data_IF_953837468208
#
_entry.id   IF_953837468208
#
_cell.length_a   1.000
_cell.length_b   1.000
_cell.length_c   1.000
_cell.angle_alpha   90.00
_cell.angle_beta   90.00
_cell.angle_gamma   90.00
#
_symmetry.space_group_name_H-M   'P 1'
#
loop_
_entity.id
_entity.type
_entity.pdbx_description
1 polymer ?
#
# COMPACT_ATOMS: atom_id res chain seq x y z
N UNK A 1 6.62 -35.03 7.61
CA UNK A 1 7.08 -33.83 7.91
C UNK A 1 8.38 -33.75 6.98
N UNK A 2 8.03 -32.98 6.22
CA UNK A 2 8.80 -32.04 4.95
C UNK A 2 9.20 -31.09 5.72
N UNK A 3 10.61 -30.74 5.85
CA UNK A 3 11.69 -29.50 5.99
C UNK A 3 10.76 -28.21 5.23
N UNK A 4 10.18 -27.41 5.64
CA UNK A 4 10.08 -26.13 5.10
C UNK A 4 11.21 -25.39 4.46
N UNK A 5 12.21 -25.50 4.87
CA UNK A 5 13.11 -24.16 4.27
C UNK A 5 14.85 -24.63 3.67
N UNK A 6 14.31 -25.63 2.79
CA UNK A 6 15.92 -26.41 2.05
C UNK A 6 15.19 -26.12 0.32
N UNK A 7 15.97 -24.83 0.03
CA UNK A 7 16.20 -24.74 -1.27
C UNK A 7 17.12 -25.22 -1.96
N UNK A 8 17.59 -26.19 -2.97
CA UNK A 8 19.20 -26.56 -3.42
C UNK A 8 19.23 -25.34 -4.51
N UNK A 9 20.38 -24.65 -4.40
CA UNK A 9 20.35 -24.04 -5.71
C UNK A 9 20.35 -24.71 -7.14
N UNK A 10 20.05 -24.10 -8.12
CA UNK A 10 19.49 -24.71 -9.28
C UNK A 10 20.79 -25.60 -9.66
N UNK A 11 20.49 -26.87 -10.07
CA UNK A 11 22.01 -27.79 -10.19
C UNK A 11 22.30 -27.68 -11.81
N UNK A 12 21.48 -26.84 -12.04
CA UNK A 12 21.85 -26.68 -14.12
C UNK A 12 22.15 -24.91 -13.68
N UNK A 13 23.25 -24.57 -14.33
CA UNK A 13 23.19 -23.37 -15.21
C UNK A 13 22.89 -22.50 -16.43
N UNK A 14 21.02 -23.38 -16.58
CA UNK A 14 20.25 -23.02 -17.33
C UNK A 14 18.94 -22.86 -16.09
N UNK A 15 18.26 -22.39 -16.30
CA UNK A 15 16.85 -21.90 -15.89
C UNK A 15 15.81 -21.97 -17.28
N UNK A 16 14.47 -22.54 -16.69
CA UNK A 16 13.46 -23.01 -17.28
C UNK A 16 12.29 -21.60 -17.05
N UNK A 17 10.94 -21.68 -17.61
CA UNK A 17 9.35 -21.27 -17.45
C UNK A 17 8.96 -21.43 -16.15
N UNK A 18 9.45 -22.49 -15.55
CA UNK A 18 9.24 -23.31 -14.14
C UNK A 18 9.47 -22.58 -12.91
N UNK A 19 11.09 -22.34 -13.40
CA UNK A 19 11.84 -21.42 -12.21
C UNK A 19 11.25 -19.88 -12.13
N UNK A 20 10.67 -19.40 -12.57
CA UNK A 20 10.12 -18.00 -13.02
C UNK A 20 8.25 -18.06 -12.21
N UNK A 21 8.11 -19.43 -13.03
CA UNK A 21 6.86 -19.20 -12.19
C UNK A 21 6.69 -19.77 -10.57
N UNK A 22 7.72 -20.20 -10.37
CA UNK A 22 7.89 -20.70 -8.81
C UNK A 22 8.08 -19.24 -8.35
N UNK A 23 8.64 -18.49 -8.71
CA UNK A 23 9.36 -17.10 -7.87
C UNK A 23 8.00 -16.57 -8.03
N UNK A 24 7.09 -16.23 -9.32
CA UNK A 24 5.75 -15.58 -9.18
C UNK A 24 4.78 -15.85 -8.40
N UNK A 25 4.68 -17.55 -7.89
CA UNK A 25 3.82 -17.97 -7.44
C UNK A 25 4.12 -17.81 -5.56
N UNK A 26 5.44 -18.08 -4.99
CA UNK A 26 6.08 -17.47 -4.50
C UNK A 26 5.57 -16.08 -3.76
N UNK A 27 6.12 -14.95 -4.46
CA UNK A 27 5.88 -13.29 -4.17
C UNK A 27 4.25 -13.57 -4.03
N UNK A 28 3.39 -14.00 -4.77
CA UNK A 28 2.17 -14.00 -4.91
C UNK A 28 1.05 -14.70 -3.22
N UNK A 29 1.75 -15.47 -2.50
CA UNK A 29 1.74 -16.01 -1.65
C UNK A 29 1.58 -15.65 -0.37
N UNK A 30 3.58 -14.58 -0.54
CA UNK A 30 3.78 -13.80 0.60
C UNK A 30 3.11 -12.16 0.27
N UNK A 31 2.81 -11.97 -0.74
CA UNK A 31 1.90 -10.51 -0.52
C UNK A 31 0.17 -10.94 0.29
N UNK A 32 0.01 -11.96 -0.38
CA UNK A 32 -1.66 -12.70 0.49
C UNK A 32 -1.02 -12.15 2.32
N UNK A 33 -0.09 -12.65 2.61
CA UNK A 33 0.48 -12.91 4.36
C UNK A 33 0.44 -11.37 4.38
N UNK A 34 1.40 -10.23 3.68
CA UNK A 34 1.30 -8.91 3.90
C UNK A 34 -0.35 -8.17 4.17
N UNK A 35 -0.79 -8.69 3.39
CA UNK A 35 -2.22 -8.34 3.31
C UNK A 35 -3.02 -8.41 4.53
N UNK A 36 -3.37 -9.49 5.31
CA UNK A 36 -3.62 -10.23 5.93
C UNK A 36 -3.33 -9.57 7.33
N UNK A 37 -1.69 -9.44 7.69
CA UNK A 37 -0.68 -9.93 8.78
C UNK A 37 0.11 -8.57 9.34
N UNK A 38 0.19 -7.84 7.94
CA UNK A 38 1.46 -6.71 8.05
C UNK A 38 2.71 -7.27 7.44
N UNK A 39 3.21 -6.30 6.74
CA UNK A 39 4.57 -6.68 6.15
C UNK A 39 5.75 -7.21 6.61
N UNK A 40 5.79 -6.83 7.98
CA UNK A 40 6.66 -7.31 9.11
C UNK A 40 6.27 -8.83 9.57
N UNK A 41 4.94 -9.59 8.90
CA UNK A 41 4.86 -10.88 9.11
C UNK A 41 5.83 -11.64 7.83
N UNK A 42 5.90 -11.21 7.14
CA UNK A 42 6.19 -12.24 5.70
C UNK A 42 8.02 -11.29 5.29
N UNK A 43 8.23 -10.15 5.57
CA UNK A 43 9.58 -9.73 5.21
C UNK A 43 10.85 -10.58 5.31
N UNK A 44 11.27 -11.28 6.43
CA UNK A 44 12.36 -12.21 6.37
C UNK A 44 12.20 -13.11 5.11
N UNK A 45 10.78 -13.71 5.24
CA UNK A 45 10.70 -14.44 4.13
C UNK A 45 11.12 -13.94 2.40
N UNK A 46 10.26 -12.77 2.50
CA UNK A 46 10.68 -11.83 0.93
C UNK A 46 12.50 -11.62 0.73
N UNK A 47 12.92 -11.43 1.67
CA UNK A 47 14.45 -11.01 1.45
C UNK A 47 15.37 -12.02 1.53
N UNK A 48 14.98 -13.49 1.73
CA UNK A 48 15.27 -14.95 1.48
C UNK A 48 15.33 -14.99 0.12
N UNK A 49 14.07 -14.72 -0.66
CA UNK A 49 13.61 -15.35 -2.04
C UNK A 49 14.12 -14.05 -2.75
N UNK A 50 14.60 -12.86 -2.28
CA UNK A 50 15.58 -12.45 -3.14
C UNK A 50 17.00 -12.81 -3.55
N UNK A 51 17.35 -13.44 -2.31
CA UNK A 51 18.86 -14.04 -2.74
C UNK A 51 18.60 -15.19 -3.54
N UNK A 52 17.62 -15.91 -3.68
CA UNK A 52 17.01 -16.73 -4.58
C UNK A 52 16.80 -16.08 -6.17
N UNK A 53 15.95 -15.14 -6.28
CA UNK A 53 16.24 -14.41 -7.67
C UNK A 53 17.57 -13.62 -7.94
N UNK A 54 18.67 -13.76 -7.54
CA UNK A 54 19.54 -13.39 -7.19
C UNK A 54 20.41 -14.32 -8.40
N UNK A 55 20.25 -15.69 -7.77
CA UNK A 55 20.72 -16.68 -8.34
C UNK A 55 20.53 -17.11 -9.48
N UNK A 56 19.10 -17.00 -9.83
CA UNK A 56 17.99 -16.59 -11.17
C UNK A 56 18.73 -16.06 -12.50
N UNK A 57 18.85 -14.80 -12.26
CA UNK A 57 19.44 -13.96 -12.60
C UNK A 57 20.52 -13.93 -13.52
N UNK A 58 21.49 -14.85 -12.61
CA UNK A 58 22.98 -15.04 -12.41
C UNK A 58 23.12 -16.54 -13.76
N UNK A 59 21.50 -17.31 -13.80
CA UNK A 59 22.19 -18.26 -14.94
C UNK A 59 21.26 -18.03 -15.91
N UNK A 60 21.63 -18.81 -16.83
CA UNK A 60 21.59 -19.05 -18.81
C UNK A 60 20.51 -19.01 -18.86
N UNK A 61 19.65 -18.09 -19.73
CA UNK A 61 18.43 -18.36 -20.21
C UNK A 61 17.76 -18.17 -21.27
N UNK A 62 16.42 -18.41 -22.25
CA UNK A 62 16.26 -18.26 -23.48
C UNK A 62 15.69 -16.65 -22.83
N UNK A 63 15.81 -15.63 -24.31
CA UNK A 63 15.06 -14.68 -24.04
C UNK A 63 14.08 -14.30 -23.55
N UNK A 64 13.20 -14.85 -23.97
CA UNK A 64 11.67 -14.87 -23.36
C UNK A 64 11.92 -15.58 -21.82
N UNK A 65 12.38 -16.43 -21.75
CA UNK A 65 12.51 -16.79 -20.07
C UNK A 65 12.89 -15.57 -19.30
N UNK A 66 14.06 -14.97 -20.03
CA UNK A 66 14.89 -13.75 -19.41
C UNK A 66 14.11 -12.39 -18.93
N UNK A 67 13.30 -12.27 -20.20
CA UNK A 67 12.00 -11.17 -20.03
C UNK A 67 11.20 -11.08 -18.82
N UNK A 68 10.93 -12.58 -18.59
CA UNK A 68 9.86 -12.89 -17.77
C UNK A 68 10.39 -12.74 -16.28
N UNK A 69 11.56 -13.22 -16.24
CA UNK A 69 12.10 -13.46 -15.10
C UNK A 69 12.14 -11.72 -14.63
N UNK A 70 12.81 -11.02 -15.42
CA UNK A 70 13.00 -9.34 -14.84
C UNK A 70 11.70 -9.30 -14.15
N UNK A 71 10.83 -9.41 -15.04
CA UNK A 71 8.93 -8.66 -14.46
C UNK A 71 8.96 -9.25 -13.44
N UNK A 72 9.36 -11.01 -12.79
CA UNK A 72 9.29 -11.47 -11.81
C UNK A 72 10.43 -10.98 -10.52
N UNK A 73 11.11 -10.58 -10.83
CA UNK A 73 11.92 -10.06 -9.52
C UNK A 73 11.78 -8.94 -9.41
N UNK A 74 11.22 -7.78 -10.41
CA UNK A 74 11.12 -6.90 -10.37
C UNK A 74 9.49 -6.80 -9.13
N UNK A 75 8.24 -7.53 -9.34
CA UNK A 75 7.68 -7.86 -8.37
C UNK A 75 8.11 -7.84 -6.70
N UNK A 76 8.94 -8.95 -6.95
CA UNK A 76 9.29 -9.44 -5.85
C UNK A 76 10.21 -8.42 -4.89
N UNK A 77 11.14 -7.45 -5.74
CA UNK A 77 11.55 -6.31 -5.24
C UNK A 77 10.42 -5.31 -4.91
N UNK A 78 9.56 -5.33 -5.51
CA UNK A 78 8.35 -4.41 -5.49
C UNK A 78 7.47 -4.68 -3.86
N UNK A 79 7.51 -5.80 -3.72
CA UNK A 79 6.62 -6.76 -2.41
C UNK A 79 8.11 -6.45 -1.54
N UNK A 80 9.35 -6.64 -1.45
CA UNK A 80 10.49 -6.52 -0.18
C UNK A 80 9.99 -4.82 0.03
N UNK A 81 10.33 -3.61 -0.82
CA UNK A 81 9.96 -2.33 -0.42
C UNK A 81 8.71 -2.39 -0.04
N UNK A 82 7.79 -3.31 -0.25
CA UNK A 82 6.61 -2.64 0.41
C UNK A 82 6.68 -3.26 1.79
N UNK A 83 7.04 -4.29 2.40
CA UNK A 83 7.02 -4.94 3.48
C UNK A 83 8.28 -4.33 3.92
N UNK A 84 9.37 -3.90 3.90
CA UNK A 84 9.75 -3.11 4.41
C UNK A 84 9.70 -1.78 4.72
N UNK A 85 9.11 -0.99 4.00
CA UNK A 85 8.25 0.32 4.48
C UNK A 85 7.25 -0.12 5.16
N UNK A 86 6.45 -1.29 5.11
CA UNK A 86 5.18 -1.51 6.51
C UNK A 86 6.28 -1.64 8.16
N UNK A 87 7.64 -2.35 7.84
CA UNK A 87 8.39 -2.56 9.58
C UNK A 87 9.48 -1.30 9.98
N UNK A 88 8.89 -0.05 9.15
CA UNK A 88 9.55 0.69 9.16
C UNK A 88 11.17 1.39 8.78
N UNK A 89 11.46 0.56 8.00
CA UNK A 89 12.87 0.33 7.25
C UNK A 89 12.68 1.09 5.93
N UNK A 90 12.62 2.48 6.16
CA UNK A 90 12.43 3.20 4.85
C UNK A 90 13.61 3.28 4.02
N UNK A 91 15.20 3.43 4.13
CA UNK A 91 16.08 3.10 3.40
C UNK A 91 16.20 2.08 2.96
N UNK A 92 15.68 0.40 3.50
CA UNK A 92 15.49 -0.64 2.74
C UNK A 92 14.46 -0.64 1.67
N UNK A 93 13.28 0.07 1.86
CA UNK A 93 11.92 0.34 1.11
C UNK A 93 12.99 0.84 -0.28
N UNK A 94 13.18 2.53 -0.29
CA UNK A 94 13.60 3.28 -1.32
C UNK A 94 14.41 2.16 -2.63
N UNK A 95 15.32 1.65 -1.78
CA UNK A 95 16.55 0.36 -2.12
C UNK A 95 15.43 -0.34 -2.94
N UNK A 96 14.75 -1.52 -2.68
CA UNK A 96 13.85 -2.17 -3.42
C UNK A 96 13.68 -1.70 -4.44
N UNK A 97 12.47 -0.55 -4.02
CA UNK A 97 11.86 -0.09 -4.96
C UNK A 97 12.60 0.72 -6.32
N UNK A 98 13.87 1.24 -5.81
CA UNK A 98 14.64 1.33 -7.25
C UNK A 98 14.99 0.23 -7.86
N UNK A 99 15.57 -0.83 -7.43
CA UNK A 99 15.53 -1.73 -7.83
C UNK A 99 14.66 -2.33 -8.89
N UNK A 100 13.16 -2.72 -8.13
CA UNK A 100 12.21 -3.10 -8.78
C UNK A 100 11.80 -2.08 -10.46
N UNK A 101 12.27 -0.64 -10.28
CA UNK A 101 11.83 -0.12 -11.12
C UNK A 101 12.66 0.11 -12.30
N UNK A 102 14.33 -0.71 -11.80
CA UNK A 102 15.22 -1.13 -12.78
C UNK A 102 15.07 -2.46 -13.61
N UNK A 103 14.51 -3.02 -12.89
CA UNK A 103 13.66 -4.72 -13.94
C UNK A 103 12.28 -4.39 -14.62
N UNK A 104 11.59 -3.33 -14.46
CA UNK A 104 10.15 -3.25 -14.37
C UNK A 104 10.41 -2.52 -15.82
N UNK A 105 11.49 -2.10 -16.38
CA UNK A 105 11.14 -1.11 -17.77
C UNK A 105 10.60 -1.19 -19.03
N UNK A 106 10.04 -2.68 -18.92
CA UNK A 106 9.44 -3.19 -20.13
C UNK A 106 8.12 -3.10 -19.44
N UNK A 107 7.16 -3.71 -18.33
CA UNK A 107 6.33 -3.31 -18.15
C UNK A 107 5.55 -2.46 -17.07
N UNK A 108 4.63 -2.00 -17.65
CA UNK A 108 3.93 -0.44 -17.58
C UNK A 108 2.89 -0.52 -16.31
N UNK A 109 2.55 -1.87 -16.37
CA UNK A 109 1.79 -1.72 -14.98
C UNK A 109 2.49 -2.10 -13.94
N UNK A 110 3.41 -2.93 -13.96
CA UNK A 110 4.18 -3.22 -13.12
C UNK A 110 4.87 -1.53 -12.47
N UNK A 111 5.79 -0.87 -13.09
CA UNK A 111 6.08 -0.05 -13.17
C UNK A 111 5.39 1.39 -12.47
N UNK A 112 3.71 1.42 -13.25
CA UNK A 112 3.25 2.04 -12.63
C UNK A 112 2.90 1.72 -10.69
N UNK A 113 2.19 0.35 -10.36
CA UNK A 113 2.82 0.05 -9.23
C UNK A 113 3.71 0.27 -8.42
N UNK A 114 4.84 0.36 -8.67
CA UNK A 114 6.18 0.95 -8.07
C UNK A 114 6.24 2.20 -7.83
N UNK A 115 6.04 2.97 -8.73
CA UNK A 115 5.41 3.99 -8.52
C UNK A 115 4.86 4.42 -7.65
N UNK A 116 3.18 4.20 -7.92
CA UNK A 116 2.53 4.00 -6.69
C UNK A 116 2.95 3.87 -5.39
N UNK A 117 3.54 2.72 -4.95
CA UNK A 117 3.66 2.47 -3.71
C UNK A 117 5.04 3.63 -3.03
N UNK A 118 5.83 4.03 -3.94
CA UNK A 118 6.91 4.87 -3.62
C UNK A 118 6.48 6.12 -3.12
N UNK A 119 5.86 6.75 -3.71
CA UNK A 119 4.94 7.76 -3.86
C UNK A 119 4.22 7.73 -2.29
N UNK A 120 3.50 6.60 -2.10
CA UNK A 120 2.91 6.82 -0.58
C UNK A 120 4.14 6.30 0.56
N UNK A 121 5.48 6.02 0.15
CA UNK A 121 6.39 5.94 1.00
C UNK A 121 7.03 7.62 1.63
N UNK A 122 6.90 8.67 0.32
CA UNK A 122 6.86 10.08 0.60
C UNK A 122 5.54 10.70 1.52
N UNK A 123 4.51 10.23 0.77
CA UNK A 123 3.39 10.95 1.49
C UNK A 123 3.44 10.02 3.55
N UNK A 124 3.54 9.57 3.39
CA UNK A 124 3.47 9.02 4.67
C UNK A 124 4.51 9.30 5.81
N UNK A 125 5.90 9.68 4.89
CA UNK A 125 6.97 10.19 6.07
C UNK A 125 6.93 11.91 5.79
N UNK A 126 5.55 12.49 5.33
CA UNK A 126 5.48 13.79 5.18
C UNK A 126 6.43 14.60 3.94
N UNK A 127 6.59 14.04 2.61
CA UNK A 127 7.24 14.88 2.03
C UNK A 127 6.25 14.55 1.17
N UNK A 128 4.90 15.46 0.88
CA UNK A 128 3.81 15.57 -0.16
C UNK A 128 4.08 15.92 -1.52
N UNK A 129 4.86 16.79 -1.66
CA UNK A 129 5.48 17.35 -3.12
C UNK A 129 6.45 16.58 -3.86
N UNK A 130 7.20 15.12 -2.94
CA UNK A 130 7.49 14.17 -3.60
C UNK A 130 6.37 13.37 -4.03
N UNK A 131 5.53 12.97 -3.34
CA UNK A 131 4.66 12.20 -3.68
C UNK A 131 4.25 12.42 -4.74
N UNK A 132 3.99 13.85 -5.13
CA UNK A 132 2.85 14.04 -5.99
C UNK A 132 3.51 14.16 -7.30
N UNK A 133 4.64 14.11 -7.13
CA UNK A 133 5.52 13.93 -8.34
C UNK A 133 5.67 11.92 -8.90
N UNK A 134 5.12 11.15 -7.88
CA UNK A 134 5.47 10.32 -8.30
C UNK A 134 3.53 9.84 -8.92
N UNK A 135 2.58 10.47 -8.32
CA UNK A 135 1.22 10.43 -8.44
C UNK A 135 1.10 10.52 -10.21
N UNK A 136 1.44 11.75 -10.57
CA UNK A 136 1.09 12.58 -11.85
C UNK A 136 1.94 12.00 -12.89
N UNK A 137 2.47 10.88 -12.60
CA UNK A 137 2.85 9.95 -13.52
C UNK A 137 1.98 9.33 -14.64
N UNK A 138 0.92 9.23 -13.60
CA UNK A 138 -0.40 8.89 -13.97
C UNK A 138 0.05 7.14 -14.24
N UNK A 139 -1.15 6.81 -14.94
CA UNK A 139 -1.50 5.06 -15.50
C UNK A 139 -2.43 5.25 -16.73
N UNK A 140 -1.76 4.05 -17.63
CA UNK A 140 -2.90 3.98 -18.54
C UNK A 140 -4.18 3.29 -18.60
N UNK A 141 -4.28 1.97 -17.70
CA UNK A 141 -5.96 1.60 -17.14
C UNK A 141 -6.07 2.50 -16.46
N UNK A 142 -7.63 2.92 -16.18
CA UNK A 142 -8.10 3.38 -15.96
C UNK A 142 -8.69 3.45 -14.33
N UNK A 143 -8.27 2.31 -13.71
CA UNK A 143 -8.51 1.66 -12.79
C UNK A 143 -7.42 1.92 -11.80
N UNK A 144 -6.37 1.54 -12.62
CA UNK A 144 -4.70 2.38 -12.06
C UNK A 144 -4.75 3.68 -11.45
N UNK A 145 -5.49 4.63 -12.87
CA UNK A 145 -5.73 6.06 -13.29
C UNK A 145 -6.26 6.57 -12.08
N UNK A 146 -7.06 5.79 -10.87
CA UNK A 146 -8.18 6.48 -10.01
C UNK A 146 -6.99 5.92 -8.94
N UNK A 147 -6.24 4.92 -8.67
CA UNK A 147 -5.50 4.51 -7.74
C UNK A 147 -4.45 6.25 -7.32
N UNK A 148 -3.84 6.57 -8.66
CA UNK A 148 -3.04 7.81 -8.96
C UNK A 148 -3.45 8.74 -8.52
N UNK A 149 -5.19 9.18 -8.89
CA UNK A 149 -5.39 10.70 -8.82
C UNK A 149 -6.02 10.04 -7.23
N UNK A 150 -6.69 9.37 -6.61
CA UNK A 150 -6.60 9.54 -4.96
C UNK A 150 -5.41 9.91 -4.52
N UNK A 151 -4.59 9.56 -5.03
CA UNK A 151 -3.46 9.79 -4.04
C UNK A 151 -2.99 10.96 -4.37
N UNK A 152 -3.12 11.45 -5.39
CA UNK A 152 -2.75 12.98 -5.79
C UNK A 152 -3.80 14.08 -4.92
N UNK A 153 -4.99 13.52 -4.58
CA UNK A 153 -6.06 14.21 -3.92
C UNK A 153 -5.01 14.55 -2.49
N UNK A 154 -4.96 13.22 -1.70
CA UNK A 154 -4.26 12.97 0.05
C UNK A 154 -3.17 14.10 -0.47
N UNK A 155 -2.57 14.11 -1.10
CA UNK A 155 -0.81 14.68 -1.34
C UNK A 155 -1.19 16.16 -1.11
N UNK A 156 -2.50 16.72 -2.30
CA UNK A 156 -3.04 18.06 -2.05
C UNK A 156 -3.19 18.57 -1.16
N UNK A 157 -4.39 17.27 -0.42
CA UNK A 157 -5.04 17.98 1.01
C UNK A 157 -4.03 17.91 1.99
N UNK A 158 -2.91 17.21 2.21
CA UNK A 158 -1.48 17.08 2.83
C UNK A 158 -0.94 18.49 2.86
N UNK A 159 -1.09 19.24 1.71
CA UNK A 159 -0.75 20.69 1.59
C UNK A 159 -1.46 21.83 1.90
N UNK A 160 -2.79 21.54 2.41
CA UNK A 160 -4.17 22.88 2.67
C UNK A 160 -4.61 23.04 1.02
N UNK A 161 -3.98 22.57 0.17
CA UNK A 161 -4.37 22.71 -1.46
C UNK A 161 -5.80 22.06 -1.63
N UNK A 162 -6.87 22.60 -1.16
CA UNK A 162 -8.48 21.97 -0.94
C UNK A 162 -8.66 21.68 -2.64
N UNK A 163 -8.87 23.17 -3.26
CA UNK A 163 -9.41 22.99 -4.46
C UNK A 163 -8.62 22.25 -5.33
N UNK A 164 -7.39 22.02 -5.47
CA UNK A 164 -6.88 20.74 -6.10
C UNK A 164 -7.07 19.24 -5.63
N UNK A 165 -7.18 19.45 -4.21
CA UNK A 165 -7.31 17.68 -3.80
C UNK A 165 -8.85 17.60 -4.10
N UNK A 166 -9.65 18.37 -4.31
CA UNK A 166 -11.06 17.97 -4.57
C UNK A 166 -11.19 17.74 -6.46
N UNK A 167 -10.43 18.19 -6.56
CA UNK A 167 -9.98 18.13 -8.47
C UNK A 167 -9.74 16.87 -8.84
N UNK A 168 -8.59 16.46 -7.76
CA UNK A 168 -8.26 15.04 -8.05
C UNK A 168 -9.33 14.27 -7.63
N UNK A 169 -9.95 14.22 -6.55
CA UNK A 169 -10.83 12.94 -6.12
C UNK A 169 -11.81 13.11 -6.82
N UNK A 170 -12.23 14.16 -7.37
CA UNK A 170 -13.20 14.13 -8.92
C UNK A 170 -13.03 13.15 -9.75
N UNK A 171 -11.28 13.46 -10.59
CA UNK A 171 -10.81 12.32 -11.64
C UNK A 171 -11.07 10.92 -11.25
N UNK A 172 -10.22 11.14 -9.85
CA UNK A 172 -10.66 9.54 -9.48
C UNK A 172 -11.72 8.94 -9.42
N UNK A 173 -12.87 9.40 -9.16
CA UNK A 173 -14.03 8.51 -9.51
C UNK A 173 -14.72 8.74 -10.45
N UNK A 174 -14.10 9.75 -11.38
CA UNK A 174 -14.84 9.50 -13.11
C UNK A 174 -13.42 8.32 -13.58
N UNK A 175 -12.53 8.31 -13.17
CA UNK A 175 -11.75 7.36 -14.09
C UNK A 175 -12.20 5.68 -13.44
N UNK A 176 -12.63 5.91 -11.97
CA UNK A 176 -13.43 4.62 -11.79
C UNK A 176 -14.36 4.24 -12.19
N UNK A 177 -15.31 4.98 -12.51
CA UNK A 177 -16.11 4.89 -13.11
C UNK A 177 -16.49 3.91 -14.71
N UNK A 178 -15.32 4.82 -15.05
CA UNK A 178 -14.96 4.65 -16.29
C UNK A 178 -14.60 3.02 -16.36
N UNK A 179 -13.57 2.61 -15.37
CA UNK A 179 -12.81 1.12 -15.53
C UNK A 179 -13.65 0.19 -15.92
N UNK A 180 -13.37 -0.70 -17.10
CA UNK A 180 -13.42 -2.17 -17.16
C UNK A 180 -13.06 -3.21 -16.11
N UNK A 181 -13.79 -3.16 -15.18
CA UNK A 181 -13.16 -4.42 -14.37
C UNK A 181 -12.94 -5.52 -14.93
N UNK A 182 -13.38 -6.46 -16.43
CA UNK A 182 -12.95 -7.64 -16.25
C UNK A 182 -11.41 -7.41 -16.70
N UNK A 183 -10.53 -6.53 -17.50
CA UNK A 183 -9.36 -6.33 -17.88
C UNK A 183 -8.59 -5.34 -17.38
N UNK A 184 -8.56 -5.58 -15.27
CA UNK A 184 -7.83 -4.58 -14.82
C UNK A 184 -6.04 -5.36 -14.00
N UNK A 185 -4.94 -4.68 -14.32
CA UNK A 185 -3.81 -5.27 -13.61
C UNK A 185 -4.00 -5.73 -11.96
N UNK A 186 -3.65 -7.03 -12.31
CA UNK A 186 -3.93 -7.85 -11.05
C UNK A 186 -3.38 -6.87 -9.50
N UNK A 187 -2.45 -6.00 -9.41
CA UNK A 187 -2.09 -4.93 -8.32
C UNK A 187 -3.49 -4.12 -8.15
N UNK A 188 -4.07 -3.89 -9.13
CA UNK A 188 -5.18 -2.78 -9.06
C UNK A 188 -6.31 -2.96 -9.04
N UNK A 189 -6.32 -4.63 -8.18
CA UNK A 189 -8.03 -5.37 -7.88
C UNK A 189 -8.60 -4.96 -6.40
N UNK A 190 -7.44 -4.65 -5.86
CA UNK A 190 -7.96 -3.98 -3.99
C UNK A 190 -8.58 -2.28 -4.31
N UNK A 191 -8.20 -1.68 -5.84
CA UNK A 191 -9.28 -0.76 -5.54
C UNK A 191 -10.55 -0.81 -5.82
N UNK A 192 -11.46 -1.09 -5.15
CA UNK A 192 -12.85 -0.66 -5.09
C UNK A 192 -13.82 0.15 -4.71
N UNK A 193 -15.05 -0.40 -5.14
CA UNK A 193 -15.81 0.94 -4.30
C UNK A 193 -15.71 0.89 -3.20
N UNK A 194 -15.36 -0.10 -2.23
CA UNK A 194 -15.01 0.56 -0.44
C UNK A 194 -13.74 1.17 -0.51
N UNK A 195 -12.52 0.71 -0.95
CA UNK A 195 -11.06 1.55 -0.93
C UNK A 195 -11.92 2.84 -1.99
N UNK A 196 -12.17 2.78 -2.75
CA UNK A 196 -12.59 4.51 -3.54
C UNK A 196 -13.34 5.14 -1.96
N UNK A 197 -14.46 4.83 -1.29
CA UNK A 197 -14.85 5.34 -0.33
C UNK A 197 -13.74 5.66 0.80
N UNK A 198 -13.09 4.68 1.54
CA UNK A 198 -12.33 4.95 2.27
C UNK A 198 -11.06 6.35 1.94
N UNK A 199 -10.91 5.90 0.66
CA UNK A 199 -9.99 7.12 0.42
C UNK A 199 -9.69 8.48 0.23
N UNK A 200 -11.55 8.75 -0.42
CA UNK A 200 -12.57 10.04 -0.19
C UNK A 200 -12.30 10.20 1.24
N UNK A 201 -13.17 9.57 2.12
CA UNK A 201 -13.21 9.52 3.32
C UNK A 201 -11.21 10.43 4.24
N UNK A 202 -10.46 10.05 3.69
CA UNK A 202 -9.33 9.88 4.27
C UNK A 202 -8.92 11.64 3.81
N UNK A 203 -9.49 11.97 2.28
CA UNK A 203 -8.89 13.23 1.47
C UNK A 203 -9.80 14.15 2.75
N UNK A 204 -11.34 13.73 3.30
CA UNK A 204 -11.59 14.84 3.37
C UNK A 204 -11.22 14.99 4.99
N UNK A 205 -10.90 14.08 5.46
CA UNK A 205 -10.10 14.10 6.80
C UNK A 205 -9.06 15.22 6.85
N UNK A 206 -8.02 14.90 6.18
CA UNK A 206 -6.94 15.90 5.83
C UNK A 206 -7.07 17.31 5.75
N UNK A 207 -8.14 17.28 4.86
CA UNK A 207 -8.89 18.54 4.73
C UNK A 207 -9.68 19.84 5.79
N UNK A 208 -9.85 18.35 7.25
CA UNK A 208 -10.76 18.98 8.24
C UNK A 208 -12.27 18.92 7.38
N UNK A 209 -12.42 18.56 6.73
CA UNK A 209 -13.56 18.24 6.56
C UNK A 209 -14.94 16.79 7.20
N UNK A 210 -14.37 17.19 8.23
CA UNK A 210 -15.32 15.86 9.04
C UNK A 210 -17.24 15.43 8.74
N UNK A 211 -17.35 16.47 8.45
CA UNK A 211 -18.92 16.25 7.56
C UNK A 211 -19.00 15.32 6.70
N UNK A 212 -17.93 15.71 5.91
CA UNK A 212 -17.89 14.51 4.77
C UNK A 212 -16.90 13.08 5.08
N UNK A 213 -15.95 13.53 5.91
CA UNK A 213 -15.25 12.26 6.31
C UNK A 213 -15.83 11.29 7.11
N UNK A 214 -16.42 11.58 8.22
CA UNK A 214 -17.05 10.13 8.98
C UNK A 214 -17.76 9.61 8.29
N UNK A 215 -18.97 10.09 7.74
CA UNK A 215 -20.05 8.95 6.73
C UNK A 215 -19.16 8.02 5.52
N UNK A 216 -18.02 8.55 5.06
CA UNK A 216 -17.15 8.15 4.46
C UNK A 216 -16.68 6.78 4.79
N UNK A 217 -15.72 7.06 6.20
CA UNK A 217 -15.13 6.61 7.00
C UNK A 217 -16.01 5.33 7.34
N UNK A 218 -16.69 5.33 8.39
CA UNK A 218 -17.56 4.20 8.84
C UNK A 218 -18.17 3.53 7.61
N UNK A 219 -18.22 4.23 6.66
CA UNK A 219 -18.93 3.10 5.54
C UNK A 219 -17.66 2.22 4.97
N UNK A 220 -17.15 2.92 4.89
CA UNK A 220 -15.60 1.48 4.49
C UNK A 220 -15.44 0.76 5.50
N UNK A 221 -15.13 1.10 6.78
CA UNK A 221 -15.12 0.25 7.83
C UNK A 221 -15.44 -0.71 8.46
N UNK A 222 -17.74 -0.43 7.90
CA UNK A 222 -18.55 -1.53 8.04
C UNK A 222 -18.41 -2.23 6.91
N UNK A 223 -18.10 -2.03 5.48
CA UNK A 223 -18.10 -2.70 5.06
C UNK A 223 -17.01 -4.07 3.98
N UNK A 224 -15.79 -3.43 4.80
CA UNK A 224 -14.56 -4.42 4.84
C UNK A 224 -14.78 -5.63 5.87
N UNK A 225 -13.99 -6.71 5.25
CA UNK A 225 -13.36 -8.04 6.31
C UNK A 225 -12.26 -7.81 6.58
N UNK A 226 -11.87 -8.89 7.67
CA UNK A 226 -10.77 -9.23 8.21
C UNK A 226 -9.85 -9.45 7.39
N UNK A 227 -9.70 -9.69 6.16
CA UNK A 227 -8.69 -9.11 5.04
C UNK A 227 -8.42 -7.71 4.98
N UNK A 228 -9.00 -6.97 5.27
CA UNK A 228 -8.51 -5.35 5.65
C UNK A 228 -7.90 -4.78 6.34
N UNK A 229 -7.56 -5.12 7.88
CA UNK A 229 -7.52 -5.08 8.93
C UNK A 229 -6.57 -4.20 9.10
N UNK A 230 -5.91 -4.20 7.96
CA UNK A 230 -4.39 -2.70 8.16
C UNK A 230 -5.62 -1.51 7.65
N UNK A 231 -6.24 -1.40 6.71
CA UNK A 231 -7.00 -0.30 6.40
C UNK A 231 -7.82 -0.50 7.10
N UNK A 232 -8.67 -0.90 7.60
CA UNK A 232 -9.80 -0.72 8.58
C UNK A 232 -9.30 0.28 9.52
N UNK A 233 -8.00 -0.13 10.55
CA UNK A 233 -6.74 0.08 11.45
C UNK A 233 -6.69 2.17 11.03
N UNK A 234 -6.80 2.42 9.91
CA UNK A 234 -6.37 3.50 8.92
C UNK A 234 -7.62 4.34 9.07
N UNK A 235 -8.41 4.00 8.76
CA UNK A 235 -9.57 4.30 8.58
C UNK A 235 -10.08 4.28 9.94
N UNK A 236 -9.81 3.88 11.32
CA UNK A 236 -10.78 3.75 12.44
C UNK A 236 -9.48 5.14 13.40
N UNK A 237 -8.35 5.28 12.82
CA UNK A 237 -7.54 6.21 13.04
C UNK A 237 -8.00 7.80 12.35
N UNK A 238 -8.31 7.69 11.37
CA UNK A 238 -8.86 9.16 10.95
C UNK A 238 -10.20 9.24 11.72
N UNK A 239 -11.06 8.39 11.56
CA UNK A 239 -12.67 8.18 11.98
C UNK A 239 -12.63 9.42 13.88
N UNK A 240 -11.10 8.54 15.03
CA UNK A 240 -11.45 9.39 15.97
C UNK A 240 -10.61 10.45 15.95
N UNK A 241 -10.09 10.89 14.77
CA UNK A 241 -9.28 12.43 14.60
C UNK A 241 -10.29 13.51 14.41
N UNK A 242 -11.20 12.49 13.32
CA UNK A 242 -12.13 13.54 13.13
C UNK A 242 -13.42 13.75 13.92
N UNK A 243 -13.44 12.98 14.72
CA UNK A 243 -14.51 13.13 16.03
C UNK A 243 -13.70 14.49 17.53
N UNK A 244 -12.58 13.94 17.49
CA UNK A 244 -11.71 14.93 18.16
C UNK A 244 -11.89 16.28 17.76
N UNK A 245 -11.74 16.12 16.36
CA UNK A 245 -11.70 17.68 15.85
C UNK A 245 -13.12 18.68 15.61
N UNK A 246 -14.09 17.91 15.79
CA UNK A 246 -15.57 17.91 15.83
C UNK A 246 -15.92 18.22 17.43
N UNK A 247 -15.16 17.97 18.39
CA UNK A 247 -15.26 18.34 19.95
C UNK A 247 -16.02 17.08 20.32
N UNK A 248 -16.53 16.25 19.35
CA UNK A 248 -17.09 14.75 19.90
C UNK A 248 -16.46 13.89 20.81
N UNK A 249 -16.53 14.00 22.10
CA UNK A 249 -14.95 13.53 22.65
C UNK A 249 -15.44 12.08 23.12
N UNK A 250 -16.64 11.96 22.98
CA UNK A 250 -16.85 10.52 23.74
C UNK A 250 -17.03 9.50 22.27
N UNK A 251 -17.41 9.85 20.90
CA UNK A 251 -16.95 8.86 19.75
C UNK A 251 -15.94 8.76 19.41
N UNK A 252 -15.15 10.00 19.58
CA UNK A 252 -13.79 9.92 19.05
C UNK A 252 -13.08 8.90 20.44
N UNK A 253 -13.51 8.79 21.98
CA UNK A 253 -12.73 7.96 22.64
C UNK A 253 -12.96 7.07 22.61
N UNK A 254 -14.22 6.55 22.43
CA UNK A 254 -14.71 4.89 21.65
C UNK A 254 -14.13 4.69 20.17
N UNK A 255 -14.27 5.04 19.24
CA UNK A 255 -13.46 4.67 18.25
C UNK A 255 -11.96 4.96 18.30
N UNK A 256 -11.23 5.62 19.05
CA UNK A 256 -9.95 5.97 19.22
C UNK A 256 -9.41 4.44 20.07
N UNK A 257 -10.17 3.58 20.79
CA UNK A 257 -9.73 2.58 21.52
C UNK A 257 -9.88 1.43 20.47
N UNK A 258 -10.50 1.22 19.63
CA UNK A 258 -10.82 0.36 18.19
C UNK A 258 -9.51 0.59 17.94
N UNK A 259 -9.25 1.96 17.38
CA UNK A 259 -8.34 1.81 16.48
C UNK A 259 -6.86 1.64 17.25
N UNK A 260 -6.74 1.71 18.58
CA UNK A 260 -5.65 0.89 18.95
C UNK A 260 -5.67 -0.33 19.41
N UNK A 261 -6.52 -1.27 19.70
CA UNK A 261 -6.69 -2.42 19.65
C UNK A 261 -6.74 -2.74 18.27
N UNK A 262 -6.90 -2.17 17.72
CA UNK A 262 -6.50 -2.86 15.73
C UNK A 262 -5.27 -3.09 15.55
N UNK A 263 -4.19 -2.17 16.27
CA UNK A 263 -3.02 -1.63 16.03
C UNK A 263 -1.95 -2.52 16.81
N UNK A 264 -2.86 -3.28 17.88
CA UNK A 264 -1.93 -4.07 18.54
C UNK A 264 -2.17 -5.25 17.86
N UNK A 265 -3.07 -6.10 17.39
CA UNK A 265 -3.20 -6.94 16.36
C UNK A 265 -2.20 -6.96 15.16
N UNK A 266 -1.23 -5.89 14.38
CA UNK A 266 -0.97 -6.01 13.74
C UNK A 266 0.60 -5.47 13.50
N UNK A 267 1.30 -6.30 12.65
CA UNK A 267 2.90 -5.85 12.80
C UNK A 267 3.18 -4.80 11.70
N UNK A 268 2.95 -3.59 12.47
CA UNK A 268 3.29 -2.82 11.28
C UNK A 268 3.27 -1.07 11.43
N UNK A 269 4.47 -1.01 11.50
CA UNK A 269 5.35 0.70 12.04
C UNK A 269 4.36 1.95 11.35
N UNK A 270 3.31 1.13 10.60
CA UNK A 270 2.94 2.42 9.98
C UNK A 270 1.49 2.94 10.43
N UNK A 271 1.14 1.76 11.03
CA UNK A 271 -0.13 2.07 11.41
C UNK A 271 0.12 2.82 13.11
N UNK A 272 0.83 2.47 14.01
CA UNK A 272 1.68 3.26 15.21
C UNK A 272 2.42 4.94 14.51
N UNK A 273 2.95 4.91 13.36
CA UNK A 273 3.09 6.67 13.11
C UNK A 273 2.15 7.29 13.10
N UNK A 274 0.88 6.41 12.28
CA UNK A 274 -0.72 6.91 12.02
C UNK A 274 -1.05 7.48 13.37
N UNK A 275 -1.16 6.07 14.07
CA UNK A 275 -1.99 6.50 15.60
C UNK A 275 -1.07 7.67 16.73
N UNK A 276 -0.03 7.63 16.42
CA UNK A 276 1.03 9.08 17.10
C UNK A 276 -0.10 10.58 17.05
N UNK A 277 -0.13 11.03 15.79
CA UNK A 277 -1.23 12.37 15.86
C UNK A 277 -2.63 12.09 16.34
N UNK A 278 -3.40 10.75 16.47
CA UNK A 278 -4.27 11.40 16.93
C UNK A 278 -4.44 10.70 18.66
N UNK A 279 -3.53 9.95 18.86
CA UNK A 279 -3.07 10.21 20.42
C UNK A 279 -3.09 11.20 21.04
N UNK A 280 -2.25 12.47 20.21
CA UNK A 280 -2.12 13.59 20.82
C UNK A 280 -3.12 14.50 20.69
N UNK A 281 -4.15 14.58 19.49
CA UNK A 281 -5.30 15.03 19.96
C UNK A 281 -6.24 14.50 20.55
N UNK A 282 -6.68 13.02 21.33
CA UNK A 282 -7.09 12.33 22.31
C UNK A 282 -6.46 13.33 23.61
N UNK A 283 -5.28 13.52 24.08
CA UNK A 283 -4.60 13.78 25.21
C UNK A 283 -4.82 15.50 24.87
N UNK A 284 -5.19 16.09 24.48
CA UNK A 284 -5.12 17.76 23.96
C UNK A 284 -6.59 17.91 24.06
N UNK A 285 -7.87 17.05 24.44
CA UNK A 285 -9.37 16.80 24.88
C UNK A 285 -9.25 16.41 26.40
N UNK A 286 -7.95 15.70 26.95
CA UNK A 286 -7.76 15.32 28.51
C UNK A 286 -8.35 13.54 28.23
N UNK A 287 -8.20 13.10 26.78
CA UNK A 287 -8.53 11.57 26.82
C UNK A 287 -6.70 10.50 26.66
N UNK A 288 -7.52 10.15 27.56
CA UNK A 288 -5.71 9.01 27.73
C UNK A 288 -6.75 7.51 27.14
N UNK A 289 -6.27 7.45 25.87
CA UNK A 289 -6.78 5.73 25.10
C UNK A 289 -5.66 4.94 25.64
N UNK A 290 -4.46 5.02 26.62
CA UNK A 290 -3.28 4.17 26.95
C UNK A 290 -3.47 4.53 28.49
#
# INVERSE_FOLDING_TARGET
MADPAYFPPPHSSRIGISDVEQLEAQTRSLRSVDYQHGGGACRDAVVVRIYWAQQLLAAEASDSVRARLLSAVADLHNLAGWTSFDSGQVGAAYHHFDRALDFARHDEDLTTNIVYRRGRVHLHHGAPGDALAYFQRGAFAPLASSIMYVNEAWAYARQDRSVEALRALGRAQDSFASADRTHVPDWARFHDETDLTAMAGTVHAELGDTRQAIPALVSAITAWGPEMARSGAFCLISLASCHFLDGDVDEGRSVGMRAVNAAEELRSERVWDRLRPMLRAAASHGVALR
#
